data_IF_488903641590
#
_entry.id   IF_488903641590
#
_cell.length_a   1.000
_cell.length_b   1.000
_cell.length_c   1.000
_cell.angle_alpha   90.00
_cell.angle_beta   90.00
_cell.angle_gamma   90.00
#
_symmetry.space_group_name_H-M   'P 1'
#
loop_
_entity.id
_entity.type
_entity.pdbx_description
1 polymer ?
#
# COMPACT_ATOMS: atom_id res chain seq x y z
N UNK A 1 -9.98 9.05 -11.07
CA UNK A 1 -10.10 10.15 -9.75
C UNK A 1 -10.22 9.84 -8.09
N UNK A 2 -9.03 10.25 -7.21
CA UNK A 2 -8.63 9.98 -6.11
C UNK A 2 -10.30 9.85 -5.40
N UNK A 3 -10.65 10.17 -5.33
CA UNK A 3 -12.10 10.76 -4.52
C UNK A 3 -12.96 9.11 -5.30
N UNK A 4 -13.01 9.16 -6.36
CA UNK A 4 -14.52 7.88 -7.05
C UNK A 4 -13.47 6.66 -6.15
N UNK A 5 -12.24 6.61 -6.48
CA UNK A 5 -11.66 4.84 -6.04
C UNK A 5 -11.92 4.90 -3.87
N UNK A 6 -11.72 6.09 -3.52
CA UNK A 6 -11.87 6.12 -2.17
C UNK A 6 -13.37 5.73 -2.04
N UNK A 7 -14.51 6.59 -2.99
CA UNK A 7 -16.06 6.10 -2.23
C UNK A 7 -15.98 5.14 -3.15
N UNK A 8 -15.54 4.38 -3.73
CA UNK A 8 -15.51 2.73 -4.47
C UNK A 8 -14.85 1.87 -3.20
N UNK A 9 -14.29 1.96 -2.80
CA UNK A 9 -13.68 1.48 -1.36
C UNK A 9 -13.90 1.43 -0.11
N UNK A 10 -14.37 2.91 -0.07
CA UNK A 10 -15.61 2.79 1.53
C UNK A 10 -16.89 2.21 1.15
N UNK A 11 -17.47 2.06 0.26
CA UNK A 11 -18.60 1.33 0.10
C UNK A 11 -18.54 -0.32 -0.04
N UNK A 12 -17.28 -0.94 -0.62
CA UNK A 12 -17.27 -2.17 -0.83
C UNK A 12 -16.42 -2.54 0.95
N UNK A 13 -15.49 -1.68 1.53
CA UNK A 13 -15.53 -1.78 2.71
C UNK A 13 -16.72 -2.02 3.93
N UNK A 14 -17.67 -0.96 3.53
CA UNK A 14 -18.95 -0.97 4.20
C UNK A 14 -19.76 -2.28 4.31
N UNK A 15 -19.48 -3.05 3.37
CA UNK A 15 -20.67 -4.06 2.77
C UNK A 15 -19.88 -5.15 3.51
N UNK A 16 -18.65 -5.06 3.59
CA UNK A 16 -18.13 -5.98 4.10
C UNK A 16 -17.65 -6.53 5.88
N UNK A 17 -18.06 -5.03 6.17
CA UNK A 17 -18.15 -4.96 7.68
C UNK A 17 -19.45 -5.31 7.96
N UNK A 18 -20.36 -5.29 7.06
CA UNK A 18 -22.03 -5.05 7.43
C UNK A 18 -22.01 -6.61 7.40
N UNK A 19 -21.82 -7.23 6.91
CA UNK A 19 -21.43 -8.98 7.02
C UNK A 19 -21.29 -9.51 7.88
N UNK A 20 -20.36 -8.69 8.86
CA UNK A 20 -19.58 -9.17 9.75
C UNK A 20 -20.46 -9.16 11.58
N UNK A 21 -19.37 -10.44 12.44
CA UNK A 21 -20.73 -10.37 13.56
C UNK A 21 -19.98 -8.96 14.35
N UNK A 22 -20.20 -8.71 15.32
CA UNK A 22 -19.96 -7.10 15.94
C UNK A 22 -18.68 -7.84 16.80
N UNK A 23 -18.43 -8.76 17.48
CA UNK A 23 -17.25 -9.60 17.95
C UNK A 23 -16.22 -10.35 17.19
N UNK A 24 -14.66 -9.95 17.19
CA UNK A 24 -14.11 -10.69 16.49
C UNK A 24 -13.45 -12.27 17.53
N UNK A 25 -13.15 -13.43 16.66
CA UNK A 25 -12.73 -14.40 17.54
C UNK A 25 -11.61 -14.91 16.66
N UNK A 26 -11.09 -15.81 17.63
CA UNK A 26 -9.97 -16.55 17.28
C UNK A 26 -9.69 -17.26 15.90
N UNK A 27 -10.82 -18.22 15.06
CA UNK A 27 -10.93 -18.18 13.85
C UNK A 27 -11.63 -17.14 13.01
N UNK A 28 -11.46 -16.32 13.06
CA UNK A 28 -11.73 -15.03 12.69
C UNK A 28 -10.77 -15.30 11.14
N UNK A 29 -11.48 -15.30 9.84
CA UNK A 29 -10.70 -15.47 8.68
C UNK A 29 -9.75 -14.11 8.21
N UNK A 30 -10.43 -13.15 8.30
CA UNK A 30 -9.91 -12.09 7.68
C UNK A 30 -8.52 -11.62 8.77
N UNK A 31 -8.44 -11.98 10.51
CA UNK A 31 -7.39 -11.81 11.24
C UNK A 31 -5.98 -12.64 10.65
N UNK A 32 -6.84 -14.01 10.17
CA UNK A 32 -5.78 -15.41 9.81
C UNK A 32 -4.99 -15.14 9.04
N UNK A 33 -5.73 -14.14 8.03
CA UNK A 33 -5.19 -13.86 6.72
C UNK A 33 -3.94 -12.83 7.00
N UNK A 34 -4.54 -11.68 7.64
CA UNK A 34 -3.92 -10.65 8.33
C UNK A 34 -2.40 -11.20 8.64
N UNK A 35 -2.63 -12.19 9.34
CA UNK A 35 -1.32 -12.56 10.14
C UNK A 35 -0.23 -13.20 9.29
N UNK A 36 -0.74 -14.13 8.39
CA UNK A 36 0.10 -15.01 7.41
C UNK A 36 0.52 -13.68 6.75
N UNK A 37 -0.25 -12.88 6.05
CA UNK A 37 0.54 -11.59 5.40
C UNK A 37 1.71 -10.71 5.89
N UNK A 38 1.37 -11.01 6.95
CA UNK A 38 3.01 -10.09 7.90
C UNK A 38 4.50 -10.81 7.76
N UNK A 39 5.09 -9.63 7.33
CA UNK A 39 6.36 -10.39 7.05
C UNK A 39 7.19 -10.39 8.27
N UNK A 40 7.60 -11.33 8.49
CA UNK A 40 8.80 -11.47 9.69
C UNK A 40 10.25 -11.26 9.68
N UNK A 41 10.75 -10.81 10.63
CA UNK A 41 12.04 -10.38 10.46
C UNK A 41 13.00 -11.55 10.97
N UNK A 42 14.06 -12.34 9.91
CA UNK A 42 14.39 -13.51 10.37
C UNK A 42 14.65 -14.82 9.65
N UNK A 43 12.88 -14.80 9.21
CA UNK A 43 12.27 -15.76 8.79
C UNK A 43 13.29 -16.11 7.60
N UNK A 44 13.67 -17.65 7.90
CA UNK A 44 14.87 -18.46 7.00
C UNK A 44 13.67 -18.33 4.74
N UNK A 45 12.61 -18.32 5.18
CA UNK A 45 11.47 -18.78 3.73
C UNK A 45 11.26 -17.19 3.21
N UNK A 46 11.28 -16.18 3.69
CA UNK A 46 10.91 -14.74 3.39
C UNK A 46 11.45 -14.63 2.05
N UNK A 47 12.59 -15.03 1.83
CA UNK A 47 13.10 -14.74 0.69
C UNK A 47 12.30 -15.54 -0.62
N UNK A 48 11.84 -16.60 -0.65
CA UNK A 48 11.25 -17.68 -1.21
C UNK A 48 9.72 -17.13 -1.30
N UNK A 49 8.84 -16.66 -0.25
CA UNK A 49 7.86 -16.17 -0.45
C UNK A 49 7.59 -14.85 -0.83
N UNK A 50 8.73 -13.89 -1.19
CA UNK A 50 8.84 -12.67 -1.83
C UNK A 50 8.91 -12.74 -3.17
N UNK A 51 9.66 -14.15 -3.83
CA UNK A 51 10.05 -14.35 -5.08
C UNK A 51 8.62 -14.65 -5.64
N UNK A 52 7.92 -15.93 -5.11
CA UNK A 52 6.64 -16.16 -5.14
C UNK A 52 5.70 -15.56 -5.39
N UNK A 53 5.70 -14.62 -4.65
CA UNK A 53 4.62 -13.26 -4.70
C UNK A 53 4.69 -12.37 -6.05
N UNK A 54 6.13 -12.04 -6.24
CA UNK A 54 6.69 -11.12 -7.42
C UNK A 54 6.00 -12.02 -8.44
N UNK A 55 6.15 -13.69 -8.78
CA UNK A 55 5.72 -14.05 -9.82
C UNK A 55 4.51 -14.31 -10.15
N UNK A 56 3.70 -14.00 -9.22
CA UNK A 56 2.74 -13.92 -9.22
C UNK A 56 1.91 -12.74 -9.24
N UNK A 57 2.30 -12.01 -9.23
CA UNK A 57 2.01 -10.18 -9.21
C UNK A 57 2.54 -9.83 -10.92
N UNK A 58 3.32 -10.45 -11.55
CA UNK A 58 3.98 -10.39 -12.40
C UNK A 58 2.89 -10.86 -13.75
N UNK A 59 1.66 -12.02 -13.36
CA UNK A 59 0.79 -12.54 -13.99
C UNK A 59 -0.80 -11.37 -14.13
N UNK A 60 -0.89 -11.13 -13.06
CA UNK A 60 -2.19 -10.09 -13.19
C UNK A 60 -1.92 -8.40 -13.72
N UNK A 61 0.11 -8.04 -14.00
CA UNK A 61 -0.04 -6.72 -14.41
C UNK A 61 -0.33 -6.99 -15.64
N UNK A 62 -0.45 -7.63 -16.55
CA UNK A 62 -0.36 -7.91 -17.90
C UNK A 62 -2.18 -7.50 -18.33
N UNK A 63 -2.66 -7.77 -17.41
CA UNK A 63 -4.09 -7.52 -17.79
C UNK A 63 -4.51 -5.97 -17.62
N UNK A 64 -4.08 -5.35 -16.52
CA UNK A 64 -4.11 -3.88 -15.74
C UNK A 64 -3.13 -3.02 -16.82
N UNK A 65 -3.52 -2.16 -17.65
CA UNK A 65 -2.59 -1.59 -18.46
C UNK A 65 -1.46 -0.93 -17.57
N UNK A 66 -0.23 -0.65 -17.97
CA UNK A 66 1.03 0.36 -17.89
C UNK A 66 0.48 0.83 -16.13
N UNK A 67 1.63 0.02 -15.18
CA UNK A 67 1.45 0.99 -14.01
C UNK A 67 1.57 2.15 -13.89
N UNK A 68 1.03 2.85 -13.71
CA UNK A 68 1.26 4.38 -13.46
C UNK A 68 2.85 4.94 -13.51
N UNK A 69 3.95 5.87 -13.74
CA UNK A 69 4.76 6.21 -14.14
C UNK A 69 4.87 5.88 -12.65
N UNK A 70 6.03 5.82 -11.97
CA UNK A 70 6.56 6.43 -10.48
C UNK A 70 7.97 7.50 -10.77
N UNK A 71 8.10 8.35 -9.54
CA UNK A 71 9.09 8.49 -9.59
C UNK A 71 10.46 7.94 -9.01
N UNK A 72 11.63 8.25 -9.44
CA UNK A 72 13.27 6.96 -9.31
C UNK A 72 13.77 7.80 -8.45
N UNK A 73 13.83 8.93 -8.35
CA UNK A 73 14.58 9.26 -7.53
C UNK A 73 14.07 9.31 -6.03
N UNK A 74 15.29 10.07 -5.26
CA UNK A 74 15.45 10.27 -3.84
C UNK A 74 14.10 11.89 -3.17
N UNK A 75 13.42 11.78 -2.65
CA UNK A 75 12.34 12.68 -2.30
C UNK A 75 12.53 12.78 -0.24
N UNK A 76 12.04 14.11 -0.30
CA UNK A 76 11.38 14.11 1.50
C UNK A 76 10.35 13.41 1.85
N UNK A 77 10.20 13.37 3.19
CA UNK A 77 9.02 12.46 3.60
C UNK A 77 8.25 13.83 3.46
N UNK A 78 6.81 14.06 3.50
CA UNK A 78 5.61 14.54 4.07
C UNK A 78 4.64 13.98 4.64
N UNK A 79 3.85 14.55 5.43
CA UNK A 79 2.83 13.70 6.68
C UNK A 79 2.06 13.05 5.91
N UNK A 80 1.57 13.19 4.66
CA UNK A 80 0.57 12.21 3.95
C UNK A 80 1.19 11.06 3.47
N UNK A 81 2.31 10.81 3.29
CA UNK A 81 3.06 9.51 2.54
C UNK A 81 2.94 9.76 1.31
N UNK A 82 2.54 10.93 0.89
CA UNK A 82 2.48 10.90 -0.89
C UNK A 82 3.97 10.70 -1.65
N UNK A 83 3.72 9.81 -2.51
CA UNK A 83 5.47 10.21 -3.58
C UNK A 83 5.29 11.44 -4.31
N UNK A 84 6.09 11.97 -4.73
CA UNK A 84 5.92 12.72 -6.17
C UNK A 84 5.62 12.29 -7.24
N UNK A 85 5.26 13.06 -8.49
CA UNK A 85 4.85 12.44 -9.51
C UNK A 85 6.02 12.30 -9.97
N UNK A 86 5.81 11.02 -11.38
CA UNK A 86 7.00 10.61 -12.29
C UNK A 86 7.72 12.34 -12.99
N UNK A 87 7.18 12.97 -12.84
CA UNK A 87 7.73 13.89 -13.28
C UNK A 87 7.89 15.06 -13.01
N UNK A 88 8.41 14.92 -11.70
CA UNK A 88 9.06 15.64 -10.58
C UNK A 88 10.58 16.21 -10.68
N UNK A 89 11.49 16.96 -10.70
CA UNK A 89 12.35 17.32 -11.45
C UNK A 89 13.54 17.11 -10.08
N UNK A 90 13.00 16.70 -9.16
CA UNK A 90 14.09 16.17 -7.78
C UNK A 90 14.62 17.70 -7.20
N UNK A 91 14.16 18.74 -7.75
CA UNK A 91 14.46 19.63 -7.07
C UNK A 91 13.31 20.14 -6.11
N UNK A 92 13.85 20.04 -4.69
CA UNK A 92 12.87 20.87 -3.35
C UNK A 92 12.77 22.22 -3.40
N UNK A 93 11.35 22.96 -3.69
CA UNK A 93 10.78 23.95 -3.60
C UNK A 93 9.85 24.86 -2.72
N UNK A 94 9.94 24.00 -1.51
CA UNK A 94 9.34 23.97 -0.40
C UNK A 94 9.74 24.87 0.38
N UNK A 95 9.12 26.15 1.73
CA UNK A 95 9.62 26.80 2.59
C UNK A 95 10.10 26.11 4.05
N UNK A 96 10.13 24.90 4.00
CA UNK A 96 10.71 24.00 4.78
C UNK A 96 9.79 23.47 6.21
N UNK A 97 8.75 23.96 5.38
CA UNK A 97 7.59 23.56 6.88
C UNK A 97 7.76 21.87 7.38
N UNK A 98 7.31 20.65 6.04
CA UNK A 98 7.62 19.58 6.28
C UNK A 98 8.50 19.32 7.15
N UNK A 99 9.88 19.73 6.49
CA UNK A 99 11.20 19.89 7.57
C UNK A 99 11.25 19.86 8.97
N UNK A 100 10.79 21.23 8.86
CA UNK A 100 10.55 21.34 11.05
C UNK A 100 9.39 20.63 11.33
N UNK A 101 8.57 20.04 10.12
CA UNK A 101 7.23 19.00 11.38
C UNK A 101 7.74 17.88 11.99
N UNK A 102 8.86 17.30 10.89
CA UNK A 102 9.57 16.00 11.79
C UNK A 102 11.12 16.33 11.98
N UNK A 103 10.87 17.23 12.52
CA UNK A 103 12.46 17.42 13.89
C UNK A 103 11.91 17.77 15.13
#
# INVERSE_FOLDING_TARGET
>A
LKQIEEQEDRIANAIHEMSKPLARYRDDKDLDAYLRAQEREGDPMLNYIRNKQAESHNVIDLTVGSSKPMYNGSYMPNRFGIRPGYRWDGVDRSNGYEKRWFE
#
